data_IF_153865113359
#
_entry.id   IF_153865113359
#
_cell.length_a   1.000
_cell.length_b   1.000
_cell.length_c   1.000
_cell.angle_alpha   90.00
_cell.angle_beta   90.00
_cell.angle_gamma   90.00
#
_symmetry.space_group_name_H-M   'P 1'
#
loop_
_entity.id
_entity.type
_entity.pdbx_description
1 polymer ?
#
# COMPACT_ATOMS: atom_id res chain seq x y z
N UNK A 1 -0.75 -13.62 -4.52
CA UNK A 1 0.75 -13.75 -5.46
C UNK A 1 0.63 -15.32 -5.98
N UNK A 2 0.33 -14.57 -7.79
CA UNK A 2 0.92 -15.57 -8.82
C UNK A 2 2.00 -15.31 -9.96
N UNK A 3 2.48 -15.56 -10.17
CA UNK A 3 3.51 -15.39 -11.21
C UNK A 3 3.33 -16.05 -12.47
N UNK A 4 2.87 -15.03 -13.24
CA UNK A 4 1.98 -15.17 -14.70
C UNK A 4 3.01 -14.92 -16.26
N UNK A 5 3.22 -16.18 -16.88
CA UNK A 5 4.33 -15.80 -18.21
C UNK A 5 3.15 -16.14 -19.38
N UNK A 6 3.44 -14.84 -20.05
CA UNK A 6 2.27 -15.12 -21.71
C UNK A 6 3.15 -15.21 -22.63
N UNK A 7 2.41 -16.36 -23.95
CA UNK A 7 3.06 -16.53 -24.63
C UNK A 7 2.06 -16.68 -25.72
N UNK A 8 2.85 -16.40 -27.17
CA UNK A 8 2.03 -15.55 -28.34
C UNK A 8 2.84 -16.84 -29.37
N UNK A 9 1.74 -17.39 -30.39
CA UNK A 9 2.92 -18.00 -31.34
C UNK A 9 2.37 -17.68 -32.89
N UNK A 10 3.37 -17.04 -33.56
CA UNK A 10 2.97 -16.62 -35.00
C UNK A 10 3.40 -17.71 -35.62
N UNK A 11 2.59 -17.77 -37.65
CA UNK A 11 1.99 -16.76 -37.40
C UNK A 11 0.03 -17.35 -36.52
N UNK A 12 -0.74 -16.37 -36.38
CA UNK A 12 -1.88 -16.49 -35.45
C UNK A 12 -2.34 -16.13 -34.24
N UNK A 13 -3.56 -16.22 -33.99
CA UNK A 13 -3.82 -15.92 -32.52
C UNK A 13 -4.06 -16.62 -31.26
N UNK A 14 -3.34 -17.88 -30.87
CA UNK A 14 -2.97 -18.77 -29.90
C UNK A 14 -2.17 -18.14 -28.88
N UNK A 15 -2.94 -17.68 -28.18
CA UNK A 15 -2.06 -16.73 -27.11
C UNK A 15 -2.44 -17.56 -25.93
N UNK A 16 -1.60 -17.56 -24.63
CA UNK A 16 -1.30 -18.58 -23.86
C UNK A 16 -0.81 -17.64 -22.27
N UNK A 17 -1.49 -18.19 -21.47
CA UNK A 17 -0.84 -17.95 -20.44
C UNK A 17 -0.23 -19.28 -19.15
N UNK A 18 0.37 -19.49 -18.73
CA UNK A 18 0.99 -20.30 -17.99
C UNK A 18 1.21 -19.04 -16.18
N UNK A 19 0.77 -19.59 -14.95
CA UNK A 19 0.54 -19.12 -14.03
C UNK A 19 1.36 -20.97 -13.17
N UNK A 20 2.06 -19.74 -11.81
CA UNK A 20 2.66 -20.52 -10.59
C UNK A 20 2.22 -19.86 -10.03
N UNK A 21 1.04 -20.35 -8.79
CA UNK A 21 0.27 -19.85 -7.60
C UNK A 21 1.58 -20.74 -6.54
N UNK A 22 2.01 -20.08 -5.73
CA UNK A 22 2.47 -20.40 -4.55
C UNK A 22 1.20 -20.83 -3.27
N UNK A 23 1.59 -21.27 -2.13
CA UNK A 23 0.87 -21.56 -1.11
C UNK A 23 1.14 -22.98 -0.31
N UNK A 24 0.37 -23.12 0.16
CA UNK A 24 0.23 -24.76 1.17
C UNK A 24 0.12 -25.68 0.20
N UNK A 25 -0.54 -25.48 -0.87
CA UNK A 25 -0.75 -26.95 -2.48
C UNK A 25 -0.19 -25.75 -3.44
N UNK A 26 0.68 -25.54 -3.71
CA UNK A 26 1.26 -25.21 -5.20
C UNK A 26 0.60 -25.33 -6.50
N UNK A 27 0.66 -24.70 -7.20
CA UNK A 27 -0.15 -25.33 -8.59
C UNK A 27 0.26 -24.38 -9.69
N UNK A 28 0.13 -25.52 -10.73
CA UNK A 28 0.69 -24.68 -12.22
C UNK A 28 -0.76 -24.66 -12.91
N UNK A 29 -0.84 -23.66 -13.61
CA UNK A 29 -2.31 -23.45 -14.57
C UNK A 29 -1.67 -22.99 -15.52
N UNK A 30 -2.17 -23.54 -17.11
CA UNK A 30 -2.26 -22.97 -18.17
C UNK A 30 -3.32 -22.68 -18.64
N UNK A 31 -3.44 -21.66 -19.35
CA UNK A 31 -4.79 -20.69 -19.88
C UNK A 31 -4.49 -20.58 -21.47
N UNK A 32 -5.97 -20.67 -21.76
CA UNK A 32 -5.94 -20.24 -23.48
C UNK A 32 -6.19 -18.79 -23.31
N UNK A 33 -5.41 -17.81 -23.76
CA UNK A 33 -6.30 -16.23 -23.71
C UNK A 33 -7.59 -15.93 -24.26
N UNK A 34 -7.34 -16.39 -25.67
CA UNK A 34 -8.58 -15.92 -26.54
C UNK A 34 -9.79 -16.90 -27.08
N UNK A 35 -9.87 -18.15 -26.16
CA UNK A 35 -10.40 -19.16 -26.32
C UNK A 35 -12.03 -18.57 -26.21
N UNK A 36 -12.44 -19.05 -27.68
CA UNK A 36 -13.88 -18.94 -27.94
C UNK A 36 -14.52 -20.17 -28.08
N UNK A 37 -14.03 -21.36 -27.39
CA UNK A 37 -14.90 -22.62 -27.26
C UNK A 37 -15.28 -22.82 -25.60
N UNK A 38 -15.80 -23.96 -25.17
CA UNK A 38 -15.91 -24.08 -23.95
C UNK A 38 -15.40 -23.08 -23.03
N UNK A 39 -16.29 -22.43 -22.06
CA UNK A 39 -15.54 -21.96 -20.84
C UNK A 39 -15.22 -23.14 -20.00
N UNK A 40 -15.55 -23.58 -20.04
CA UNK A 40 -15.17 -25.01 -18.67
C UNK A 40 -13.69 -25.65 -19.75
N UNK A 41 -13.32 -25.45 -21.03
CA UNK A 41 -12.30 -26.02 -21.55
C UNK A 41 -11.03 -25.06 -21.75
N UNK A 42 -10.81 -24.23 -21.28
CA UNK A 42 -10.41 -23.25 -21.25
C UNK A 42 -8.42 -22.96 -20.75
N UNK A 43 -8.38 -24.06 -19.93
CA UNK A 43 -7.61 -25.03 -19.52
C UNK A 43 -6.67 -25.83 -20.18
N UNK A 44 -5.66 -25.72 -20.44
CA UNK A 44 -4.57 -26.92 -21.06
C UNK A 44 -3.99 -27.41 -20.04
N UNK A 45 -3.44 -26.62 -19.07
CA UNK A 45 -2.72 -27.59 -17.40
C UNK A 45 -3.75 -26.93 -16.41
N UNK A 46 -3.99 -28.20 -15.61
CA UNK A 46 -4.22 -27.47 -14.21
C UNK A 46 -3.46 -28.84 -13.68
N UNK A 47 -2.41 -28.61 -12.86
CA UNK A 47 -1.84 -29.38 -11.67
C UNK A 47 -1.47 -28.64 -10.50
N UNK A 48 -1.80 -29.50 -9.19
CA UNK A 48 -1.34 -29.07 -7.82
C UNK A 48 -0.19 -30.66 -7.79
N UNK A 49 0.94 -29.71 -6.64
CA UNK A 49 2.22 -30.18 -6.53
C UNK A 49 2.45 -30.05 -4.96
N UNK A 50 3.07 -30.98 -4.01
CA UNK A 50 3.25 -31.12 -2.49
C UNK A 50 4.23 -30.13 -2.13
N UNK A 51 4.56 -29.69 -3.02
CA UNK A 51 5.79 -28.63 -2.56
C UNK A 51 6.47 -27.84 -3.75
N UNK A 52 6.57 -26.20 -3.40
CA UNK A 52 6.70 -25.02 -4.57
C UNK A 52 8.32 -25.47 -5.24
N UNK A 53 9.02 -26.02 -4.42
CA UNK A 53 10.22 -26.82 -5.58
C UNK A 53 9.63 -27.58 -6.54
N UNK A 54 8.57 -28.71 -6.48
CA UNK A 54 8.31 -29.28 -7.41
C UNK A 54 7.60 -28.84 -9.06
N UNK A 55 6.58 -27.80 -8.12
CA UNK A 55 5.85 -26.84 -8.90
C UNK A 55 6.70 -25.62 -9.81
N UNK A 56 7.83 -25.19 -9.46
CA UNK A 56 8.87 -24.03 -10.10
C UNK A 56 9.10 -24.71 -10.93
N UNK A 57 9.76 -26.06 -10.51
CA UNK A 57 10.52 -27.10 -11.54
C UNK A 57 9.73 -27.56 -13.01
N UNK A 58 8.47 -27.29 -12.54
CA UNK A 58 7.50 -28.54 -13.71
C UNK A 58 7.04 -26.71 -13.84
N UNK A 59 7.26 -26.03 -13.83
CA UNK A 59 6.64 -24.41 -14.52
C UNK A 59 7.68 -24.26 -15.41
N UNK A 60 8.71 -24.19 -14.88
CA UNK A 60 10.14 -24.40 -15.69
C UNK A 60 9.92 -25.13 -17.35
N UNK A 61 9.81 -26.39 -17.08
CA UNK A 61 9.80 -27.22 -18.03
C UNK A 61 8.13 -27.17 -19.12
N UNK A 62 7.39 -26.51 -18.60
CA UNK A 62 5.90 -26.28 -19.30
C UNK A 62 6.51 -25.04 -20.38
N UNK A 63 6.99 -23.92 -19.65
CA UNK A 63 7.61 -23.00 -20.43
C UNK A 63 8.99 -23.34 -21.63
N UNK A 64 9.47 -24.02 -21.23
CA UNK A 64 10.27 -24.99 -22.26
C UNK A 64 9.72 -25.48 -23.44
N UNK A 65 8.79 -26.14 -22.82
CA UNK A 65 7.79 -27.36 -23.71
C UNK A 65 6.63 -25.83 -24.54
N UNK A 66 6.35 -24.67 -24.10
CA UNK A 66 5.62 -23.62 -24.97
C UNK A 66 6.53 -23.09 -26.03
N UNK A 67 7.62 -22.83 -25.55
CA UNK A 67 9.03 -22.49 -25.94
C UNK A 67 9.23 -23.53 -27.48
N UNK A 68 9.17 -24.61 -27.15
CA UNK A 68 9.92 -25.99 -28.00
C UNK A 68 8.66 -25.86 -29.13
N UNK A 69 7.15 -25.72 -28.83
CA UNK A 69 6.67 -25.76 -29.38
C UNK A 69 6.18 -24.43 -30.45
N UNK A 70 7.48 -23.62 -30.38
CA UNK A 70 6.97 -22.71 -30.92
C UNK A 70 6.41 -20.94 -30.81
N UNK A 71 6.07 -21.21 -29.58
CA UNK A 71 5.51 -20.16 -28.82
C UNK A 71 7.00 -19.24 -28.38
N UNK A 72 6.12 -17.81 -28.44
CA UNK A 72 7.37 -16.86 -27.98
C UNK A 72 7.08 -15.84 -26.64
N UNK A 73 7.68 -15.93 -25.83
CA UNK A 73 7.69 -15.55 -24.02
C UNK A 73 7.34 -13.68 -24.25
N UNK A 74 6.62 -13.43 -24.27
CA UNK A 74 6.16 -11.96 -24.25
C UNK A 74 6.38 -11.04 -22.95
N UNK A 75 6.89 -9.58 -23.92
CA UNK A 75 6.98 -8.72 -22.50
C UNK A 75 6.04 -8.21 -21.26
N UNK A 76 4.62 -8.95 -21.51
CA UNK A 76 3.18 -8.62 -20.37
C UNK A 76 3.44 -9.05 -18.96
N UNK A 77 3.14 -8.43 -18.05
CA UNK A 77 2.90 -9.29 -16.99
C UNK A 77 1.57 -9.06 -15.96
N UNK A 78 0.68 -8.36 -16.44
CA UNK A 78 -0.80 -7.78 -16.37
C UNK A 78 -1.73 -9.28 -16.20
N UNK A 79 -1.67 -10.20 -14.87
CA UNK A 79 -2.44 -11.53 -15.36
C UNK A 79 -4.16 -11.03 -15.32
N UNK A 80 -4.64 -9.45 -15.76
CA UNK A 80 -5.84 -9.41 -14.96
C UNK A 80 -6.17 -9.67 -16.82
N UNK A 81 -5.30 -9.74 -17.62
CA UNK A 81 -5.41 -9.33 -19.22
C UNK A 81 -5.97 -10.37 -19.70
N UNK A 82 -6.75 -10.50 -20.34
CA UNK A 82 -7.56 -11.52 -21.01
C UNK A 82 -7.32 -11.90 -23.11
N UNK A 83 -6.74 -10.97 -23.36
CA UNK A 83 -6.18 -10.86 -24.75
C UNK A 83 -5.17 -10.21 -25.18
N UNK A 84 -4.00 -10.42 -25.35
CA UNK A 84 -2.78 -9.88 -25.85
C UNK A 84 -2.95 -9.08 -26.94
N UNK A 85 -2.09 -7.82 -27.15
CA UNK A 85 -2.27 -6.79 -27.66
C UNK A 85 -2.41 -7.43 -29.33
N UNK A 86 -2.47 -6.66 -30.46
CA UNK A 86 -1.67 -7.52 -31.69
C UNK A 86 -0.29 -7.12 -31.83
N UNK A 87 0.33 -8.65 -32.18
CA UNK A 87 1.81 -8.45 -32.21
C UNK A 87 2.15 -8.10 -31.09
N UNK A 88 2.70 -8.98 -29.64
CA UNK A 88 3.52 -8.76 -28.59
C UNK A 88 4.32 -8.83 -28.74
N UNK A 89 5.21 -7.71 -27.87
CA UNK A 89 6.83 -7.79 -27.96
C UNK A 89 7.00 -9.36 -27.30
N UNK A 90 8.39 -9.28 -27.76
CA UNK A 90 8.68 -10.41 -26.87
C UNK A 90 9.73 -10.16 -25.97
N UNK A 91 10.14 -10.68 -25.26
CA UNK A 91 10.21 -10.68 -23.68
C UNK A 91 11.44 -10.70 -23.59
N UNK A 92 12.50 -9.54 -22.96
CA UNK A 92 13.91 -9.29 -23.45
C UNK A 92 14.28 -10.10 -21.97
N UNK A 93 16.02 -10.52 -22.68
CA UNK A 93 16.55 -11.91 -21.93
C UNK A 93 16.39 -11.09 -20.01
N UNK A 94 16.97 -10.01 -20.35
CA UNK A 94 17.28 -9.46 -18.64
C UNK A 94 15.83 -9.61 -17.46
N UNK A 95 14.62 -9.33 -18.37
CA UNK A 95 13.30 -10.13 -17.85
C UNK A 95 13.19 -11.01 -17.31
N UNK A 96 13.71 -12.02 -18.45
CA UNK A 96 13.55 -13.90 -17.84
C UNK A 96 14.18 -13.93 -17.06
N UNK A 97 15.15 -12.95 -16.76
CA UNK A 97 16.31 -13.54 -15.96
C UNK A 97 15.76 -13.04 -14.60
N UNK A 98 15.10 -11.71 -14.17
CA UNK A 98 14.66 -11.51 -13.10
C UNK A 98 13.22 -12.23 -12.95
N UNK A 99 12.49 -12.68 -13.66
CA UNK A 99 11.75 -14.01 -13.40
C UNK A 99 11.80 -15.12 -13.25
N UNK A 100 13.19 -15.90 -13.48
CA UNK A 100 14.25 -16.80 -13.36
C UNK A 100 14.46 -16.68 -11.70
N UNK A 101 14.97 -15.42 -11.18
CA UNK A 101 15.25 -14.94 -9.61
C UNK A 101 14.40 -14.61 -8.58
N UNK A 102 12.92 -14.48 -9.23
CA UNK A 102 12.00 -14.43 -8.53
C UNK A 102 11.32 -15.97 -8.20
N UNK A 103 11.54 -17.20 -8.99
CA UNK A 103 11.49 -18.22 -9.27
C UNK A 103 11.87 -18.82 -7.42
N UNK A 104 13.51 -18.68 -8.03
CA UNK A 104 14.57 -18.55 -7.29
C UNK A 104 14.23 -18.81 -6.17
N UNK A 105 13.89 -17.76 -5.89
CA UNK A 105 13.54 -17.15 -4.45
C UNK A 105 12.34 -18.02 -3.74
N UNK A 106 11.41 -18.39 -4.51
CA UNK A 106 10.40 -18.99 -4.17
C UNK A 106 10.99 -20.90 -3.49
N UNK A 107 12.07 -21.01 -4.36
CA UNK A 107 11.90 -22.93 -4.38
C UNK A 107 13.30 -23.30 -3.99
N UNK A 108 14.35 -22.43 -4.39
CA UNK A 108 15.31 -22.70 -4.37
C UNK A 108 16.52 -22.27 -3.13
N UNK A 109 17.45 -22.69 -3.40
CA UNK A 109 18.76 -22.07 -2.05
C UNK A 109 19.49 -20.58 -2.45
N UNK A 110 19.87 -20.04 -1.42
CA UNK A 110 20.63 -19.07 -1.00
C UNK A 110 21.50 -18.75 -2.48
N UNK A 111 22.43 -19.90 -1.86
CA UNK A 111 23.26 -20.15 -3.51
C UNK A 111 23.35 -20.06 -5.02
N UNK A 112 21.94 -20.12 -5.13
CA UNK A 112 21.22 -20.28 -6.82
C UNK A 112 20.90 -19.13 -7.03
N UNK A 113 20.23 -18.31 -5.92
CA UNK A 113 19.63 -16.91 -6.32
C UNK A 113 20.92 -16.02 -6.21
N UNK A 114 22.23 -16.13 -5.59
CA UNK A 114 23.07 -15.24 -5.77
C UNK A 114 24.12 -15.43 -6.87
N UNK A 115 24.01 -16.84 -7.64
CA UNK A 115 24.93 -17.23 -9.51
C UNK A 115 24.01 -15.89 -10.12
N UNK A 116 22.31 -16.37 -10.13
CA UNK A 116 21.14 -15.79 -10.84
C UNK A 116 21.32 -13.93 -10.69
N UNK A 117 21.42 -13.35 -9.45
CA UNK A 117 21.71 -11.97 -9.18
C UNK A 117 23.21 -11.47 -9.95
N UNK A 118 24.07 -12.14 -9.63
CA UNK A 118 25.98 -12.17 -9.85
C UNK A 118 25.15 -11.66 -11.67
N UNK A 119 24.60 -12.76 -12.41
CA UNK A 119 24.44 -12.86 -13.74
C UNK A 119 23.24 -11.68 -14.60
N UNK A 120 22.72 -10.99 -13.48
CA UNK A 120 21.90 -10.12 -13.97
C UNK A 120 22.45 -8.79 -13.56
N UNK A 121 23.91 -8.87 -12.88
CA UNK A 121 24.33 -7.46 -12.70
C UNK A 121 24.62 -5.76 -13.71
N UNK A 122 24.85 -6.85 -14.77
CA UNK A 122 25.62 -5.78 -16.38
C UNK A 122 24.21 -5.78 -16.92
N UNK A 123 23.19 -5.77 -16.35
CA UNK A 123 21.93 -5.89 -17.54
C UNK A 123 21.32 -4.81 -16.95
N UNK A 124 20.60 -4.29 -17.83
CA UNK A 124 19.69 -3.31 -17.14
C UNK A 124 18.64 -3.76 -15.93
N UNK A 125 18.32 -5.06 -15.72
CA UNK A 125 18.12 -5.52 -14.48
C UNK A 125 18.27 -4.89 -12.95
N UNK A 126 19.60 -4.51 -13.19
CA UNK A 126 20.57 -4.27 -12.06
C UNK A 126 20.07 -3.00 -11.82
N UNK A 127 19.10 -2.39 -12.46
CA UNK A 127 18.39 -0.81 -12.02
C UNK A 127 17.32 -0.78 -11.52
N UNK A 128 16.23 -2.06 -11.65
CA UNK A 128 14.99 -2.53 -11.31
C UNK A 128 14.78 -2.45 -10.11
N UNK A 129 14.11 -2.07 -9.36
CA UNK A 129 13.41 -2.10 -7.90
C UNK A 129 13.31 -3.36 -7.23
N UNK A 130 12.82 -4.89 -8.54
CA UNK A 130 13.11 -6.22 -7.89
C UNK A 130 14.23 -6.71 -7.82
N UNK A 131 15.21 -5.90 -8.70
CA UNK A 131 16.64 -6.47 -8.25
C UNK A 131 17.41 -6.35 -7.25
N UNK A 132 16.95 -5.04 -6.89
CA UNK A 132 17.46 -4.26 -5.58
C UNK A 132 17.44 -4.82 -4.68
N UNK A 133 15.49 -4.93 -4.22
CA UNK A 133 15.15 -5.96 -2.86
C UNK A 133 15.73 -7.13 -3.13
N UNK A 134 15.93 -8.18 -4.11
CA UNK A 134 16.51 -9.50 -4.26
C UNK A 134 18.20 -9.36 -3.58
N UNK A 135 18.61 -8.25 -3.87
CA UNK A 135 20.44 -8.07 -3.67
C UNK A 135 20.01 -7.67 -2.13
N UNK A 136 19.40 -6.62 -2.08
CA UNK A 136 19.14 -6.56 -0.45
C UNK A 136 19.11 -7.42 0.65
N UNK A 137 17.65 -8.14 -0.24
CA UNK A 137 17.69 -9.64 0.61
C UNK A 137 19.06 -10.60 0.36
N UNK A 138 19.47 -10.97 -0.18
CA UNK A 138 20.83 -11.72 -0.23
C UNK A 138 22.26 -11.28 0.95
N UNK A 139 22.01 -9.96 0.94
CA UNK A 139 22.86 -9.09 1.26
C UNK A 139 22.58 -9.30 3.11
N UNK A 140 21.68 -9.33 3.62
CA UNK A 140 20.61 -9.83 4.75
C UNK A 140 21.02 -11.16 5.25
N UNK A 141 20.27 -12.09 4.16
CA UNK A 141 20.74 -13.57 4.32
C UNK A 141 22.19 -14.07 4.52
N UNK A 142 23.36 -13.32 4.13
CA UNK A 142 24.41 -13.18 4.06
C UNK A 142 25.04 -13.42 6.00
N UNK A 143 24.55 -12.35 6.67
CA UNK A 143 25.18 -11.80 7.50
C UNK A 143 26.10 -10.96 6.97
N UNK A 144 25.87 -10.24 5.91
CA UNK A 144 26.92 -9.19 5.37
C UNK A 144 26.72 -7.65 6.09
N UNK A 145 27.41 -6.79 6.40
CA UNK A 145 27.67 -5.53 6.40
C UNK A 145 26.55 -5.10 6.76
N UNK A 146 25.71 -4.84 7.47
CA UNK A 146 24.45 -4.52 7.84
C UNK A 146 24.06 -3.09 6.87
N UNK A 147 25.26 -2.36 7.06
CA UNK A 147 25.21 -1.27 6.21
C UNK A 147 24.75 -1.23 4.16
N UNK A 148 25.45 -2.00 4.46
CA UNK A 148 25.25 -2.59 3.10
C UNK A 148 24.11 -3.20 2.73
N UNK A 149 23.59 -3.72 3.51
CA UNK A 149 22.11 -4.65 3.42
C UNK A 149 20.93 -2.69 3.07
N UNK A 150 21.03 -2.01 4.31
CA UNK A 150 20.24 -1.04 4.20
C UNK A 150 20.44 0.01 2.84
N UNK A 151 22.02 0.10 2.20
CA UNK A 151 22.35 1.12 1.22
C UNK A 151 21.32 0.35 -0.04
N UNK A 152 21.49 -1.07 0.06
CA UNK A 152 20.87 -1.87 -0.99
C UNK A 152 19.04 -1.51 -1.50
N UNK A 153 18.34 -1.81 -0.09
CA UNK A 153 17.32 -1.36 0.35
C UNK A 153 16.74 -0.42 0.31
N UNK A 154 17.36 1.24 0.57
CA UNK A 154 17.63 2.11 0.22
C UNK A 154 17.28 2.23 -1.40
N UNK A 155 18.12 1.87 -2.32
CA UNK A 155 18.10 2.38 -3.55
C UNK A 155 17.14 1.63 -4.18
N UNK A 156 16.72 0.23 -3.42
CA UNK A 156 15.54 -0.15 -4.34
C UNK A 156 14.08 0.77 -3.86
N UNK A 157 14.03 1.37 -2.82
CA UNK A 157 12.57 2.13 -1.90
C UNK A 157 12.76 3.98 -3.45
N UNK A 158 14.44 4.10 -3.13
CA UNK A 158 14.55 5.55 -4.29
C UNK A 158 13.92 5.50 -5.40
N UNK A 159 14.39 4.04 -6.33
CA UNK A 159 14.59 3.91 -7.55
C UNK A 159 12.92 3.82 -7.72
N UNK A 160 11.83 3.10 -7.01
CA UNK A 160 10.45 3.00 -6.97
C UNK A 160 10.09 4.61 -7.43
N UNK A 161 10.04 4.85 -5.72
CA UNK A 161 9.66 6.35 -6.11
C UNK A 161 9.83 7.63 -7.25
N UNK A 162 10.90 7.44 -7.39
CA UNK A 162 11.92 8.37 -8.79
C UNK A 162 10.55 7.84 -9.91
N UNK A 163 10.98 6.62 -9.87
CA UNK A 163 10.01 5.99 -11.42
C UNK A 163 8.25 6.40 -11.23
N UNK A 164 7.75 5.92 -9.99
CA UNK A 164 6.46 7.20 -9.88
C UNK A 164 6.53 8.29 -10.13
N UNK A 165 7.34 9.12 -9.21
CA UNK A 165 7.15 10.27 -9.63
C UNK A 165 7.44 10.94 -11.20
N UNK A 166 8.25 9.52 -11.82
CA UNK A 166 8.51 10.46 -12.86
C UNK A 166 7.23 9.78 -14.26
N UNK A 167 6.41 9.24 -13.50
CA UNK A 167 5.30 8.51 -14.62
C UNK A 167 6.09 6.95 -15.07
N UNK A 168 7.19 6.66 -14.54
CA UNK A 168 8.22 5.87 -15.54
C UNK A 168 7.64 4.16 -15.15
N UNK A 169 7.39 3.13 -16.13
CA UNK A 169 6.95 2.00 -15.82
C UNK A 169 8.37 1.33 -14.93
N UNK A 170 8.15 0.20 -13.95
CA UNK A 170 9.08 -0.94 -13.65
C UNK A 170 8.80 -2.00 -13.80
N UNK A 171 9.83 -3.05 -13.90
CA UNK A 171 9.35 -4.68 -13.84
C UNK A 171 9.38 -5.35 -12.58
N UNK A 172 8.03 -5.13 -12.12
CA UNK A 172 8.06 -6.46 -10.90
C UNK A 172 7.34 -7.66 -10.95
N UNK A 173 7.51 -7.73 -12.08
CA UNK A 173 6.41 -9.60 -12.63
C UNK A 173 5.70 -9.98 -11.56
N UNK A 174 4.34 -9.33 -11.80
CA UNK A 174 2.98 -10.32 -11.43
C UNK A 174 3.33 -9.58 -9.90
N UNK A 175 3.90 -8.87 -9.14
CA UNK A 175 3.59 -8.15 -8.18
C UNK A 175 3.36 -7.00 -8.20
N UNK A 176 2.42 -6.51 -7.62
CA UNK A 176 1.83 -5.04 -7.70
C UNK A 176 2.68 -4.18 -6.55
N UNK A 177 2.84 -3.05 -6.69
CA UNK A 177 3.72 -2.21 -6.86
C UNK A 177 3.89 -1.50 -5.44
N UNK A 178 2.53 -1.74 -4.81
CA UNK A 178 2.30 -1.64 -3.22
C UNK A 178 2.93 -2.66 -2.92
N UNK A 179 2.80 -4.18 -3.10
CA UNK A 179 3.45 -5.35 -2.59
C UNK A 179 4.82 -5.16 -2.54
N UNK A 180 5.84 -4.47 -3.74
CA UNK A 180 6.96 -4.84 -3.68
C UNK A 180 7.42 -3.39 -3.06
N UNK A 181 6.61 -2.37 -2.85
CA UNK A 181 7.64 -0.92 -1.55
C UNK A 181 6.80 -1.95 -0.26
N UNK A 182 6.00 -2.04 -0.12
CA UNK A 182 5.55 -2.80 1.44
C UNK A 182 7.05 -4.29 1.57
N UNK A 183 6.99 -4.74 0.82
CA UNK A 183 8.55 -6.02 0.94
C UNK A 183 10.07 -5.13 0.98
N UNK A 184 9.86 -4.54 0.10
CA UNK A 184 11.33 -3.37 0.46
C UNK A 184 11.38 -2.67 1.55
N UNK A 185 10.32 -2.00 2.12
CA UNK A 185 10.36 -1.08 3.31
C UNK A 185 10.19 -2.45 4.50
N UNK A 186 9.65 -3.34 4.53
CA UNK A 186 10.17 -4.23 5.59
C UNK A 186 11.62 -4.88 5.77
N UNK A 187 11.93 -4.95 5.03
CA UNK A 187 13.79 -5.49 5.14
C UNK A 187 14.20 -3.99 5.54
N UNK A 188 14.29 -2.87 4.69
CA UNK A 188 14.55 -1.87 5.04
C UNK A 188 14.49 -1.41 6.63
N UNK A 189 13.54 -1.38 6.62
CA UNK A 189 13.24 -1.46 8.61
C UNK A 189 14.50 -2.44 9.56
N UNK A 190 14.32 -3.98 9.37
CA UNK A 190 14.96 -4.74 9.79
C UNK A 190 16.27 -4.34 9.65
N UNK A 191 17.21 -4.34 8.12
CA UNK A 191 17.80 -3.62 8.49
C UNK A 191 18.77 -2.67 8.74
N UNK A 192 17.68 -1.73 9.05
CA UNK A 192 18.57 -0.29 9.82
C UNK A 192 18.20 -0.58 11.21
N UNK A 193 17.14 -1.53 11.53
CA UNK A 193 17.74 -1.81 13.24
C UNK A 193 18.98 -2.58 13.52
N UNK A 194 19.05 -3.50 12.93
CA UNK A 194 20.19 -4.18 12.64
C UNK A 194 21.93 -3.65 12.60
N UNK A 195 21.88 -2.59 11.50
CA UNK A 195 22.65 -1.87 11.72
C UNK A 195 23.02 -0.52 12.87
N UNK A 196 21.92 -0.86 14.17
CA UNK A 196 21.83 -0.07 14.99
C UNK A 196 21.06 1.37 15.06
N UNK A 197 20.03 1.43 14.20
CA UNK A 197 19.84 2.80 14.00
C UNK A 197 17.93 2.82 14.33
N UNK A 198 17.31 2.44 15.79
CA UNK A 198 16.13 1.79 15.86
C UNK A 198 15.40 3.61 15.39
N UNK A 199 15.89 4.65 15.04
CA UNK A 199 14.68 6.00 14.80
C UNK A 199 14.45 5.84 13.31
N UNK A 200 15.23 5.07 12.70
CA UNK A 200 15.05 5.22 10.78
C UNK A 200 14.54 3.54 10.48
N UNK A 201 14.71 3.12 11.54
CA UNK A 201 13.74 1.25 11.32
C UNK A 201 12.08 1.74 11.96
N UNK A 202 12.12 2.28 12.87
CA UNK A 202 10.85 3.07 13.63
C UNK A 202 10.10 4.37 12.28
N UNK A 203 10.53 5.01 11.93
CA UNK A 203 10.17 5.77 10.48
C UNK A 203 9.80 4.98 9.26
N UNK A 204 10.69 3.94 9.01
CA UNK A 204 9.97 3.10 8.03
C UNK A 204 9.10 1.93 8.59
N UNK A 205 8.95 1.32 9.57
CA UNK A 205 7.85 0.50 10.16
C UNK A 205 6.78 0.90 10.13
N UNK A 206 6.65 2.59 10.30
CA UNK A 206 5.66 3.63 11.14
C UNK A 206 4.51 3.43 9.14
N UNK A 207 5.46 4.17 8.68
CA UNK A 207 5.48 4.73 6.97
C UNK A 207 4.85 3.06 5.97
N UNK A 208 5.51 2.00 6.31
CA UNK A 208 4.84 0.72 5.85
C UNK A 208 3.83 0.97 6.41
N UNK A 209 3.02 1.05 7.15
CA UNK A 209 1.88 0.73 8.67
C UNK A 209 1.11 1.72 7.74
N UNK A 210 1.41 2.62 7.16
CA UNK A 210 0.33 3.48 6.32
C UNK A 210 0.20 3.22 4.76
N UNK A 211 0.98 2.62 4.37
CA UNK A 211 1.16 2.08 2.96
C UNK A 211 0.31 0.85 2.70
N UNK A 212 0.67 0.19 3.49
CA UNK A 212 0.15 -1.31 2.94
C UNK A 212 -0.10 -1.62 4.65
N UNK A 213 -1.01 -1.51 5.85
CA UNK A 213 -1.18 -1.91 6.59
C UNK A 213 -1.27 -3.52 6.78
N UNK A 214 -0.48 -4.27 7.66
CA UNK A 214 -0.97 -6.04 7.98
C UNK A 214 -0.78 -5.67 9.06
N UNK A 215 -1.12 -6.88 10.06
CA UNK A 215 -1.02 -7.21 11.37
C UNK A 215 0.46 -7.72 11.95
N UNK A 216 1.21 -8.41 10.77
CA UNK A 216 2.74 -8.80 10.94
C UNK A 216 3.66 -7.08 11.54
N UNK A 217 3.06 -6.34 10.51
CA UNK A 217 3.72 -4.68 10.26
C UNK A 217 3.29 -3.81 11.54
N UNK A 218 2.17 -4.35 11.77
CA UNK A 218 1.96 -3.84 13.24
C UNK A 218 2.43 -4.33 14.56
N UNK A 219 2.43 -5.57 14.66
CA UNK A 219 3.26 -6.47 15.47
C UNK A 219 4.57 -5.56 15.93
N UNK A 220 5.26 -5.76 14.61
CA UNK A 220 6.46 -5.22 14.35
C UNK A 220 6.84 -3.89 14.87
N UNK A 221 6.24 -3.34 14.49
CA UNK A 221 5.82 -1.80 15.49
C UNK A 221 6.28 -1.54 16.82
N UNK A 222 5.03 -2.76 17.03
CA UNK A 222 4.66 -2.27 18.59
C UNK A 222 6.14 -3.18 19.24
N UNK A 223 6.63 -4.25 18.95
CA UNK A 223 7.93 -4.74 19.10
C UNK A 223 8.90 -3.93 19.27
N UNK A 224 9.33 -2.96 17.88
CA UNK A 224 10.16 -1.50 18.01
C UNK A 224 9.96 -0.51 18.99
N UNK A 225 8.60 -0.48 19.44
CA UNK A 225 8.36 0.63 20.06
C UNK A 225 8.73 0.23 21.80
N UNK A 226 7.95 -0.84 22.29
CA UNK A 226 8.54 -1.46 23.22
C UNK A 226 10.07 -1.95 23.75
N UNK A 227 10.65 -1.91 22.53
CA UNK A 227 12.40 -2.64 22.83
C UNK A 227 13.05 -1.24 23.06
N UNK A 228 12.93 -0.14 21.85
CA UNK A 228 13.94 1.01 21.73
C UNK A 228 13.00 2.33 22.33
N UNK A 229 11.89 2.57 22.32
CA UNK A 229 11.01 3.89 22.76
C UNK A 229 10.01 3.66 23.53
N UNK A 230 11.17 3.30 25.28
CA UNK A 230 10.02 2.98 26.39
C UNK A 230 8.95 4.71 26.62
N UNK A 231 8.98 5.51 26.52
CA UNK A 231 8.51 6.64 26.50
C UNK A 231 7.31 6.89 24.99
N UNK A 232 7.35 5.56 24.34
CA UNK A 232 6.57 5.72 23.27
C UNK A 232 5.65 3.96 23.55
N UNK A 233 5.94 3.78 24.80
CA UNK A 233 5.22 2.05 24.62
C UNK A 233 4.04 1.99 24.90
N UNK A 234 3.19 3.00 24.89
CA UNK A 234 2.05 3.21 25.49
C UNK A 234 1.17 3.08 24.23
N UNK A 235 1.69 3.71 23.06
CA UNK A 235 1.45 3.55 21.42
C UNK A 235 1.26 1.59 20.55
N UNK A 236 1.83 0.89 21.78
CA UNK A 236 2.48 -0.26 21.71
C UNK A 236 1.03 -1.09 22.34
N UNK A 237 0.52 -0.52 23.70
CA UNK A 237 -0.59 -1.36 24.02
C UNK A 237 -1.18 -0.41 23.48
N UNK A 238 -1.98 0.25 23.17
CA UNK A 238 -2.83 1.00 22.15
C UNK A 238 -3.20 -0.39 20.99
N UNK A 239 -2.48 -0.73 20.54
CA UNK A 239 -2.14 -1.36 19.18
C UNK A 239 -2.22 -2.66 19.48
N UNK A 240 -1.91 -3.19 20.46
CA UNK A 240 -2.23 -4.58 21.38
C UNK A 240 -4.05 -4.58 21.88
N UNK A 241 -4.48 -3.22 22.68
CA UNK A 241 -5.80 -3.24 23.04
C UNK A 241 -6.44 -3.20 21.85
N UNK A 242 -6.44 -2.69 21.15
CA UNK A 242 -6.73 -2.84 19.41
C UNK A 242 -7.71 -4.50 18.49
N UNK A 243 -5.85 -5.03 18.95
CA UNK A 243 -5.98 -5.85 17.46
C UNK A 243 -5.66 -7.28 18.41
N UNK A 244 -5.43 -7.40 19.68
CA UNK A 244 -5.28 -8.78 20.04
C UNK A 244 -5.86 -9.32 20.07
N UNK A 245 -7.39 -9.34 19.71
CA UNK A 245 -8.37 -10.35 19.38
C UNK A 245 -7.84 -11.16 17.99
N UNK A 246 -7.02 -10.92 16.98
CA UNK A 246 -6.73 -10.90 16.08
C UNK A 246 -5.46 -12.13 16.02
N UNK A 247 -4.86 -12.17 17.67
CA UNK A 247 -3.22 -13.11 18.27
C UNK A 247 -2.04 -12.42 18.09
N UNK A 248 -0.81 -12.25 17.94
CA UNK A 248 0.35 -12.16 17.98
C UNK A 248 1.06 -11.27 18.42
N UNK A 249 0.00 -10.73 19.54
CA UNK A 249 0.56 -9.53 20.72
C UNK A 249 0.66 -10.03 22.12
N UNK A 250 0.67 -11.43 22.33
CA UNK A 250 0.83 -12.11 23.61
C UNK A 250 2.28 -11.48 24.20
N UNK A 251 3.32 -11.61 23.51
CA UNK A 251 4.47 -10.66 23.81
C UNK A 251 4.10 -9.11 24.49
N UNK A 252 3.94 -8.36 23.99
CA UNK A 252 3.13 -7.00 24.01
C UNK A 252 2.16 -7.19 25.63
N UNK A 253 1.56 -7.60 25.65
CA UNK A 253 0.29 -8.40 26.32
C UNK A 253 1.02 -8.72 27.73
N UNK A 254 2.22 -9.37 27.86
CA UNK A 254 2.50 -9.93 28.73
C UNK A 254 3.78 -8.61 29.44
N UNK A 255 3.90 -7.60 28.92
CA UNK A 255 5.01 -7.01 29.34
C UNK A 255 4.63 -5.98 30.67
N UNK A 256 5.46 -5.67 31.42
CA UNK A 256 4.61 -4.74 33.24
C UNK A 256 4.04 -3.96 32.41
N UNK A 257 3.02 -2.94 33.05
CA UNK A 257 2.43 -2.06 33.11
C UNK A 257 0.90 -2.22 31.74
N UNK A 258 0.95 -3.56 31.08
CA UNK A 258 0.02 -3.71 30.03
C UNK A 258 -1.22 -3.51 31.18
N UNK A 259 -1.16 -4.79 31.82
CA UNK A 259 -2.44 -4.93 32.27
C UNK A 259 -2.80 -3.46 33.53
N UNK A 260 -1.96 -2.57 33.95
CA UNK A 260 -2.50 -1.68 34.78
C UNK A 260 -3.22 -0.46 33.34
N UNK A 261 -2.43 -0.50 32.64
CA UNK A 261 -2.92 0.02 30.64
C UNK A 261 -4.33 -0.34 30.34
N UNK A 262 -4.61 -1.47 30.51
CA UNK A 262 -5.91 -1.94 30.25
C UNK A 262 -6.82 -1.86 31.16
N UNK A 263 -6.16 -1.79 32.44
CA UNK A 263 -7.58 -1.78 33.81
C UNK A 263 -8.05 -0.15 33.68
N UNK A 264 -6.72 0.85 32.80
CA UNK A 264 -7.11 2.13 33.59
C UNK A 264 -7.80 2.45 32.17
N UNK A 265 -7.68 1.56 30.93
CA UNK A 265 -8.57 2.09 29.88
C UNK A 265 -9.92 1.51 30.10
N UNK A 266 -10.47 0.70 30.59
CA UNK A 266 -11.74 -0.06 31.49
C UNK A 266 -12.16 0.83 32.06
N UNK A 267 -11.45 1.79 33.31
CA UNK A 267 -12.20 2.48 33.78
C UNK A 267 -11.70 3.89 34.04
N UNK A 268 -11.41 4.19 32.56
CA UNK A 268 -11.12 5.43 32.08
C UNK A 268 -12.82 6.18 31.05
N UNK A 269 -13.33 6.78 32.07
CA UNK A 269 -14.38 7.79 31.85
C UNK A 269 -13.94 8.43 31.02
N UNK A 270 -13.08 8.99 30.26
CA UNK A 270 -12.26 10.17 29.94
C UNK A 270 -13.37 10.72 28.86
N UNK A 271 -13.92 11.94 29.74
CA UNK A 271 -15.04 12.75 29.19
C UNK A 271 -14.80 12.79 27.68
N UNK A 272 -13.82 12.72 26.96
CA UNK A 272 -13.09 13.18 25.48
C UNK A 272 -13.21 12.15 24.44
N UNK A 273 -12.89 10.92 25.39
CA UNK A 273 -13.16 9.93 24.10
C UNK A 273 -11.99 9.88 23.25
N UNK A 274 -11.02 11.00 22.88
CA UNK A 274 -9.93 10.63 22.12
C UNK A 274 -8.34 11.51 22.34
N UNK A 275 -7.35 11.42 22.14
CA UNK A 275 -5.96 11.75 21.96
C UNK A 275 -5.20 12.04 20.60
N UNK A 276 -4.75 13.12 20.69
CA UNK A 276 -3.66 13.12 19.53
C UNK A 276 -2.42 12.61 19.87
N UNK A 277 -1.63 11.70 18.79
CA UNK A 277 -0.78 11.32 18.89
C UNK A 277 0.40 12.20 18.25
N UNK A 278 1.58 12.33 18.42
CA UNK A 278 2.86 13.33 18.03
C UNK A 278 2.90 13.66 16.87
N UNK A 279 2.45 14.79 16.36
CA UNK A 279 2.08 14.91 14.85
C UNK A 279 3.31 15.68 14.19
N UNK A 280 3.29 15.59 12.77
CA UNK A 280 4.81 16.28 11.95
C UNK A 280 4.57 17.37 11.78
N UNK A 281 4.53 18.85 12.19
CA UNK A 281 4.46 20.20 12.20
C UNK A 281 4.75 20.24 10.66
N UNK A 282 4.16 20.52 9.19
CA UNK A 282 4.98 21.19 7.87
C UNK A 282 5.49 22.57 8.09
N UNK A 283 6.79 22.27 7.36
CA UNK A 283 6.80 23.66 6.77
C UNK A 283 5.85 24.63 5.78
N UNK A 284 6.49 25.90 6.00
CA UNK A 284 5.37 26.82 4.50
C UNK A 284 5.47 26.09 3.70
N UNK A 285 6.68 25.73 3.45
CA UNK A 285 7.43 25.25 1.97
C UNK A 285 6.76 24.46 1.50
N UNK A 286 6.26 23.24 2.05
CA UNK A 286 5.41 22.03 2.04
C UNK A 286 4.33 22.38 1.81
N UNK A 287 3.82 23.38 2.88
CA UNK A 287 2.46 23.82 2.62
C UNK A 287 2.34 24.69 0.75
N UNK A 288 3.35 25.47 0.56
CA UNK A 288 2.83 25.98 -0.40
C UNK A 288 3.50 25.47 -1.74
N UNK A 289 3.89 24.11 -1.63
CA UNK A 289 4.38 23.13 -2.51
C UNK A 289 2.89 22.18 -2.56
N UNK A 290 2.27 21.67 -1.67
CA UNK A 290 0.80 21.12 -1.84
C UNK A 290 -0.20 22.32 -2.56
N UNK A 291 -0.06 23.28 -2.45
CA UNK A 291 -1.07 24.32 -3.44
C UNK A 291 -0.79 24.50 -4.48
N UNK A 292 0.92 24.21 -4.84
CA UNK A 292 0.95 24.41 -6.37
C UNK A 292 0.45 23.19 -6.93
N UNK A 293 0.79 21.90 -6.28
CA UNK A 293 0.00 20.48 -6.55
C UNK A 293 -1.68 20.58 -6.89
N UNK A 294 -1.69 20.86 -6.21
CA UNK A 294 -3.05 21.17 -6.10
C UNK A 294 -3.99 22.48 -7.18
N UNK A 295 -2.97 23.25 -7.64
CA UNK A 295 -3.34 24.59 -8.30
C UNK A 295 -4.33 25.40 -7.65
N UNK A 296 -4.37 25.20 -6.70
CA UNK A 296 -5.27 26.26 -5.64
C UNK A 296 -4.67 26.18 -4.46
N UNK A 297 -5.12 27.51 -3.56
CA UNK A 297 -4.04 28.04 -2.12
C UNK A 297 -5.23 27.07 -1.14
N UNK A 298 -5.16 26.57 -0.61
CA UNK A 298 -5.78 26.09 1.39
C UNK A 298 -6.36 27.17 1.89
N UNK A 299 -7.24 26.53 2.68
CA UNK A 299 -8.46 27.32 3.90
C UNK A 299 -7.14 27.89 4.93
N UNK A 300 -7.51 28.88 5.24
CA UNK A 300 -6.53 29.44 6.59
C UNK A 300 -6.12 28.74 7.34
N UNK A 301 -7.56 28.16 8.09
CA UNK A 301 -7.52 27.17 8.96
C UNK A 301 -7.17 25.79 8.80
N UNK A 302 -7.17 25.45 7.73
CA UNK A 302 -6.47 24.37 7.18
C UNK A 302 -4.94 24.19 7.19
N UNK A 303 -4.83 25.31 6.65
CA UNK A 303 -2.90 25.36 6.35
C UNK A 303 -2.54 25.79 7.61
N UNK A 304 -2.97 26.34 8.98
CA UNK A 304 -2.74 26.94 10.29
C UNK A 304 -2.75 25.09 10.95
N UNK A 305 -3.58 24.34 10.67
CA UNK A 305 -3.84 23.09 11.27
C UNK A 305 -2.45 21.99 10.06
N UNK A 306 -2.55 22.49 9.08
CA UNK A 306 -0.89 21.72 8.87
C UNK A 306 0.51 21.95 9.37
N UNK A 307 0.60 23.38 9.58
CA UNK A 307 1.86 23.84 10.18
C UNK A 307 2.13 23.80 11.62
N UNK A 308 0.87 23.32 11.96
CA UNK A 308 0.65 23.20 14.09
C UNK A 308 0.87 21.85 13.89
N UNK A 309 0.63 20.75 13.28
CA UNK A 309 0.35 19.96 13.57
C UNK A 309 0.87 18.90 12.09
N UNK A 310 0.99 18.97 10.69
CA UNK A 310 1.15 18.49 9.78
C UNK A 310 0.37 17.35 9.70
N UNK A 311 1.41 15.99 9.07
CA UNK A 311 1.02 15.08 9.39
C UNK A 311 0.70 14.60 10.99
N UNK A 312 -0.61 14.03 11.03
CA UNK A 312 -0.91 13.99 12.51
C UNK A 312 -2.13 12.48 12.60
N UNK A 313 -2.24 11.74 14.09
CA UNK A 313 -2.92 11.01 14.02
C UNK A 313 -4.02 10.96 15.17
N UNK A 314 -5.36 11.27 15.55
CA UNK A 314 -6.57 11.65 16.43
C UNK A 314 -6.89 10.17 16.86
N UNK A 315 -6.45 9.20 17.69
CA UNK A 315 -7.08 8.03 18.53
C UNK A 315 -8.14 8.50 19.34
N UNK A 316 -9.10 7.44 18.15
CA UNK A 316 -10.45 7.36 19.30
C UNK A 316 -10.39 6.62 19.91
N UNK A 317 -11.09 6.64 21.43
CA UNK A 317 -10.87 5.31 22.71
C UNK A 317 -12.03 5.65 23.22
N UNK A 318 -12.95 4.48 22.92
CA UNK A 318 -14.02 4.27 23.64
C UNK A 318 -13.82 2.89 24.36
N UNK A 319 -14.38 2.70 25.69
CA UNK A 319 -14.13 1.48 26.12
C UNK A 319 -14.12 -0.08 25.68
N UNK A 320 -15.04 0.19 24.65
CA UNK A 320 -14.98 -1.77 24.19
C UNK A 320 -14.33 -1.31 22.44
N UNK A 321 -14.00 0.03 21.94
CA UNK A 321 -13.73 0.21 20.75
C UNK A 321 -12.92 0.96 20.50
N UNK A 322 -11.95 1.22 19.09
CA UNK A 322 -11.30 2.17 19.30
C UNK A 322 -10.58 2.03 17.68
N UNK A 323 -10.64 3.89 17.12
CA UNK A 323 -10.24 3.51 15.44
C UNK A 323 -9.01 4.87 15.67
N UNK A 324 -8.97 5.42 14.47
CA UNK A 324 -7.84 6.66 14.43
C UNK A 324 -8.66 7.36 13.09
N UNK A 325 -8.22 8.55 13.30
CA UNK A 325 -8.41 9.34 11.86
C UNK A 325 -6.67 10.19 11.50
N UNK A 326 -6.60 9.50 10.23
CA UNK A 326 -4.94 9.89 10.02
C UNK A 326 -5.29 11.07 8.80
N UNK A 327 -4.85 12.26 9.24
CA UNK A 327 -4.68 13.14 8.58
C UNK A 327 -3.47 13.55 7.42
N UNK A 328 -3.51 13.81 6.45
CA UNK A 328 -2.53 13.66 5.65
C UNK A 328 -1.32 14.89 5.51
N UNK A 329 0.13 14.35 5.15
CA UNK A 329 1.02 15.12 4.86
C UNK A 329 0.15 16.27 3.45
N UNK A 330 1.04 17.34 3.31
CA UNK A 330 0.85 18.28 2.52
C UNK A 330 1.23 17.31 1.25
N UNK A 331 2.63 16.93 1.20
CA UNK A 331 3.17 16.09 -0.01
C UNK A 331 1.86 15.01 -0.28
N UNK A 332 0.98 14.32 0.01
CA UNK A 332 0.27 13.53 -0.11
C UNK A 332 -1.28 14.17 -0.51
N UNK A 333 -1.56 15.35 -0.85
CA UNK A 333 -3.03 15.86 -1.00
C UNK A 333 -3.45 15.74 -2.11
N UNK A 334 -2.40 15.62 -3.35
CA UNK A 334 -2.67 15.76 -4.53
C UNK A 334 -3.15 14.41 -4.95
N UNK A 335 -1.67 13.53 -4.47
CA UNK A 335 -2.65 11.90 -4.66
C UNK A 335 -3.18 11.58 -4.11
N UNK A 336 -4.01 11.95 -2.62
CA UNK A 336 -5.45 11.55 -2.32
C UNK A 336 -6.51 11.93 -3.32
N UNK A 337 -6.71 13.28 -3.28
CA UNK A 337 -7.43 13.34 -4.38
C UNK A 337 -7.42 12.82 -5.55
N UNK A 338 -6.37 12.44 -5.87
CA UNK A 338 -6.26 11.56 -7.84
C UNK A 338 -6.85 10.23 -7.21
N UNK A 339 -6.72 9.72 -6.00
CA UNK A 339 -7.02 8.56 -5.49
C UNK A 339 -8.65 8.60 -5.57
N UNK A 340 -9.19 9.64 -4.80
CA UNK A 340 -11.01 9.57 -4.47
C UNK A 340 -11.49 9.86 -6.06
N UNK A 341 -10.75 10.84 -7.04
CA UNK A 341 -11.12 10.98 -8.18
C UNK A 341 -11.32 9.57 -9.54
N UNK A 342 -10.24 8.78 -8.85
CA UNK A 342 -9.97 7.23 -9.64
C UNK A 342 -11.09 6.36 -9.47
N UNK A 343 -11.08 6.56 -8.28
CA UNK A 343 -12.24 5.72 -7.30
C UNK A 343 -13.94 5.80 -7.60
N UNK A 344 -14.16 7.09 -7.88
CA UNK A 344 -15.35 8.17 -8.18
C UNK A 344 -15.54 7.65 -9.46
N UNK A 345 -14.91 7.81 -10.52
CA UNK A 345 -14.63 7.71 -11.88
C UNK A 345 -13.60 7.34 -12.85
N UNK A 346 -13.89 5.90 -13.52
CA UNK A 346 -13.20 4.98 -13.75
C UNK A 346 -12.83 5.79 -14.87
N UNK A 347 -12.99 6.24 -16.00
CA UNK A 347 -12.83 7.23 -16.59
C UNK A 347 -13.25 8.45 -16.84
N UNK A 348 -12.60 9.54 -17.76
CA UNK A 348 -12.86 10.93 -18.07
C UNK A 348 -14.17 11.34 -17.68
N UNK A 349 -14.54 10.41 -19.16
CA UNK A 349 -16.15 10.87 -19.43
C UNK A 349 -16.78 10.49 -18.21
N UNK A 350 -16.77 9.36 -17.60
CA UNK A 350 -17.70 9.32 -16.20
C UNK A 350 -17.00 10.46 -15.00
N UNK A 351 -15.83 10.59 -15.31
CA UNK A 351 -15.61 12.22 -14.15
C UNK A 351 -16.00 13.20 -14.59
N UNK A 352 -16.06 13.54 -15.90
CA UNK A 352 -17.39 14.87 -16.18
C UNK A 352 -18.86 15.16 -16.28
N UNK A 353 -18.88 13.23 -15.87
CA UNK A 353 -20.50 13.45 -15.19
C UNK A 353 -20.62 13.20 -13.94
N UNK A 354 -19.81 12.96 -13.33
CA UNK A 354 -19.81 12.82 -11.75
C UNK A 354 -18.98 14.43 -11.68
N UNK A 355 -18.74 14.94 -12.11
CA UNK A 355 -18.45 16.47 -11.46
C UNK A 355 -19.67 17.71 -11.90
N UNK A 356 -20.51 17.16 -12.81
CA UNK A 356 -21.60 18.09 -13.73
C UNK A 356 -22.61 17.18 -12.44
N UNK A 357 -22.58 16.41 -11.66
CA UNK A 357 -23.78 15.67 -10.79
C UNK A 357 -23.44 16.67 -9.56
N UNK A 358 -22.05 16.57 -8.77
CA UNK A 358 -22.01 17.15 -7.98
C UNK A 358 -21.86 18.70 -7.97
N UNK A 359 -21.82 18.81 -8.67
CA UNK A 359 -22.04 20.41 -9.18
C UNK A 359 -23.06 20.83 -9.14
N UNK A 360 -24.34 20.47 -9.21
CA UNK A 360 -26.10 20.17 -9.32
C UNK A 360 -26.58 19.97 -8.13
N UNK A 361 -25.87 19.03 -7.17
CA UNK A 361 -26.68 18.25 -6.40
C UNK A 361 -25.87 19.35 -4.85
N UNK A 362 -24.90 19.49 -4.83
CA UNK A 362 -24.10 19.96 -3.81
C UNK A 362 -23.34 21.82 -4.23
N UNK A 363 -23.13 21.36 -5.05
CA UNK A 363 -22.65 23.18 -5.58
C UNK A 363 -21.20 22.93 -5.42
N UNK A 364 -20.74 22.02 -5.46
CA UNK A 364 -19.41 21.81 -5.31
C UNK A 364 -18.84 21.00 -6.40
N UNK A 365 -17.66 21.33 -6.29
CA UNK A 365 -16.68 20.76 -7.76
C UNK A 365 -16.13 19.46 -7.51
N UNK A 366 -16.43 18.15 -7.65
CA UNK A 366 -15.60 16.77 -7.56
C UNK A 366 -13.95 17.14 -7.54
N UNK A 367 -13.81 17.83 -8.51
CA UNK A 367 -12.26 18.22 -9.07
C UNK A 367 -11.84 19.02 -7.77
N UNK A 368 -12.50 19.54 -7.36
CA UNK A 368 -12.22 20.47 -6.20
C UNK A 368 -12.33 19.85 -4.53
N UNK A 369 -12.48 18.94 -4.33
CA UNK A 369 -12.70 18.05 -3.07
C UNK A 369 -11.32 17.21 -2.81
N UNK A 370 -10.55 18.18 -1.89
CA UNK A 370 -9.66 17.17 -1.26
C UNK A 370 -9.44 16.76 -0.18
N UNK A 371 -9.47 15.44 -0.22
CA UNK A 371 -9.27 14.45 1.11
C UNK A 371 -8.16 14.96 1.85
N UNK A 372 -8.51 15.46 3.25
CA UNK A 372 -7.57 15.50 4.23
C UNK A 372 -7.14 14.94 5.50
N UNK A 373 -8.55 14.11 5.87
CA UNK A 373 -8.00 13.17 6.51
C UNK A 373 -9.02 11.49 5.88
N UNK A 374 -8.66 10.47 6.88
CA UNK A 374 -9.56 9.56 6.62
C UNK A 374 -9.59 8.16 7.48
N UNK A 375 -10.37 7.87 8.23
CA UNK A 375 -10.53 6.73 9.40
C UNK A 375 -9.56 5.51 8.81
N UNK A 376 -8.73 5.13 9.76
CA UNK A 376 -7.25 4.22 9.30
C UNK A 376 -8.60 2.63 9.18
N UNK A 377 -8.31 2.11 7.76
CA UNK A 377 -8.46 1.03 7.36
C UNK A 377 -10.09 1.10 6.82
N UNK A 378 -10.70 2.28 7.10
CA UNK A 378 -12.03 2.51 6.28
C UNK A 378 -11.88 3.37 5.00
N UNK A 379 -12.66 2.67 4.47
CA UNK A 379 -13.11 3.79 2.48
C UNK A 379 -13.89 4.75 2.96
N UNK A 380 -13.08 5.52 4.01
CA UNK A 380 -14.11 6.89 4.08
C UNK A 380 -12.94 8.17 4.30
N UNK A 381 -13.60 9.11 4.05
CA UNK A 381 -12.47 10.78 4.30
C UNK A 381 -13.58 11.71 4.95
N UNK A 382 -12.85 12.63 5.07
CA UNK A 382 -12.97 14.10 5.65
C UNK A 382 -12.33 14.55 4.13
N UNK A 383 -13.36 15.24 3.49
CA UNK A 383 -13.26 15.88 2.60
C UNK A 383 -13.11 17.81 2.49
N UNK A 384 -12.09 18.44 2.31
CA UNK A 384 -12.10 19.87 1.76
C UNK A 384 -12.67 20.24 0.84
N UNK A 385 -14.06 21.35 0.50
CA UNK A 385 -13.50 22.16 -0.37
C UNK A 385 -13.09 23.19 -1.03
N UNK A 386 -11.68 23.06 -2.33
CA UNK A 386 -10.86 24.45 -2.26
C UNK A 386 -11.03 25.21 -3.44
N UNK A 387 -12.24 25.04 -4.09
CA UNK A 387 -12.54 25.86 -5.10
C UNK A 387 -12.73 27.20 -4.53
N UNK A 388 -12.06 28.48 -5.18
CA UNK A 388 -12.58 29.92 -5.04
C UNK A 388 -14.16 30.18 -4.85
N UNK A 389 -14.87 30.55 -3.76
CA UNK A 389 -16.14 30.83 -4.26
C UNK A 389 -17.23 30.86 -2.89
N UNK A 390 -18.30 30.28 -2.86
CA UNK A 390 -19.29 30.31 -1.40
C UNK A 390 -18.74 29.61 -0.70
N UNK A 391 -18.48 28.40 -1.17
CA UNK A 391 -18.38 26.98 -0.42
C UNK A 391 -16.86 26.63 -0.42
N UNK A 392 -15.82 27.69 -0.45
CA UNK A 392 -14.65 27.66 -0.03
C UNK A 392 -14.12 27.39 1.51
N UNK A 393 -13.52 26.59 1.26
CA UNK A 393 -13.18 25.95 2.87
C UNK A 393 -14.36 25.00 3.58
N UNK A 394 -15.46 24.89 2.99
CA UNK A 394 -16.68 23.82 3.50
C UNK A 394 -15.86 22.26 3.55
N UNK A 395 -16.23 21.61 4.71
CA UNK A 395 -16.19 20.07 4.38
C UNK A 395 -17.18 19.15 4.66
N UNK A 396 -16.83 18.18 4.36
CA UNK A 396 -18.10 16.69 3.89
C UNK A 396 -17.21 15.83 4.53
N UNK A 397 -18.17 15.21 4.68
CA UNK A 397 -17.62 13.03 4.85
C UNK A 397 -18.19 12.59 3.92
N UNK A 398 -17.42 11.56 3.27
CA UNK A 398 -18.04 10.92 2.04
C UNK A 398 -17.39 9.10 2.30
N UNK A 399 -18.55 8.70 1.73
CA UNK A 399 -18.40 6.96 2.20
C UNK A 399 -18.13 6.45 0.94
N UNK A 400 -17.28 5.16 1.02
CA UNK A 400 -17.19 4.42 -0.48
C UNK A 400 -18.35 3.95 -0.99
N UNK A 401 -19.38 3.20 0.21
CA UNK A 401 -20.43 2.70 -0.13
C UNK A 401 -21.66 3.77 -0.67
N UNK A 402 -21.59 5.36 -0.67
CA UNK A 402 -22.47 6.01 -0.89
C UNK A 402 -21.68 6.91 -2.16
N UNK A 403 -20.64 6.14 -3.06
CA UNK A 403 -19.85 7.18 -3.72
C UNK A 403 -19.96 8.31 -4.29
N UNK A 404 -20.95 8.89 -5.03
CA UNK A 404 -21.51 10.27 -5.17
C UNK A 404 -22.46 10.54 -4.44
N UNK A 405 -22.45 10.83 -2.97
CA UNK A 405 -23.07 11.33 -1.58
C UNK A 405 -22.18 11.82 -1.01
N UNK A 406 -22.24 13.24 -0.67
CA UNK A 406 -21.61 14.19 0.64
C UNK A 406 -22.32 14.39 1.52
N UNK A 407 -21.88 14.31 2.85
CA UNK A 407 -22.44 13.82 4.08
C UNK A 407 -22.13 15.09 5.59
N UNK A 408 -22.35 15.48 5.95
CA UNK A 408 -22.60 16.28 7.15
C UNK A 408 -21.52 17.34 6.66
N UNK A 409 -21.57 18.30 5.69
CA UNK A 409 -22.13 19.58 5.16
C UNK A 409 -21.49 20.59 6.89
N UNK A 410 -20.08 21.10 6.64
CA UNK A 410 -19.84 21.47 7.60
C UNK A 410 -18.76 23.17 6.69
N UNK A 411 -19.15 24.49 7.33
CA UNK A 411 -18.80 25.41 6.79
C UNK A 411 -17.47 25.55 7.02
N UNK A 412 -16.17 24.66 7.76
CA UNK A 412 -14.92 25.25 7.80
C UNK A 412 -14.23 24.20 8.15
N UNK A 413 -12.84 23.41 8.28
CA UNK A 413 -12.15 22.32 8.61
C UNK A 413 -11.98 22.95 10.50
N UNK A 414 -11.96 23.83 10.61
CA UNK A 414 -11.93 24.30 12.04
C UNK A 414 -13.51 23.83 12.90
N UNK A 415 -14.57 24.02 12.05
CA UNK A 415 -15.77 23.36 12.76
C UNK A 415 -15.96 21.91 12.42
N UNK A 416 -15.31 21.46 11.79
CA UNK A 416 -15.65 20.05 11.26
C UNK A 416 -14.66 19.16 12.30
N UNK A 417 -13.58 19.76 12.47
CA UNK A 417 -12.57 19.10 13.20
C UNK A 417 -12.87 19.28 14.80
N UNK A 418 -13.90 20.18 15.15
CA UNK A 418 -14.53 20.38 16.28
C UNK A 418 -15.89 19.38 16.63
N UNK A 419 -16.17 19.24 15.63
CA UNK A 419 -17.69 18.94 15.17
C UNK A 419 -17.58 16.72 15.35
N UNK A 420 -16.87 16.49 14.89
CA UNK A 420 -15.77 14.94 15.25
C UNK A 420 -15.59 14.43 16.56
N UNK A 421 -14.59 15.96 17.01
CA UNK A 421 -14.42 15.68 18.51
C UNK A 421 -15.09 15.58 19.56
N UNK A 422 -16.49 16.68 19.39
CA UNK A 422 -17.33 17.14 20.69
C UNK A 422 -18.38 15.43 20.29
N UNK A 423 -18.70 14.89 18.97
CA UNK A 423 -19.43 13.94 18.53
C UNK A 423 -18.73 12.46 18.96
N UNK A 424 -17.70 12.30 19.45
CA UNK A 424 -16.53 11.42 19.88
C UNK A 424 -16.90 11.52 21.75
N UNK A 425 -16.67 12.90 22.03
CA UNK A 425 -17.20 12.86 23.74
C UNK A 425 -18.81 12.62 24.20
N UNK A 426 -19.75 13.52 22.92
CA UNK A 426 -20.48 12.85 23.80
C UNK A 426 -21.30 11.52 23.05
N UNK A 427 -20.25 10.73 22.45
CA UNK A 427 -21.29 8.99 21.68
C UNK A 427 -21.97 9.86 20.72
N UNK A 428 -22.05 10.63 20.02
CA UNK A 428 -22.89 10.76 18.79
C UNK A 428 -22.97 9.69 18.04
N UNK A 429 -24.21 9.21 17.78
CA UNK A 429 -24.21 7.93 16.78
C UNK A 429 -23.70 7.87 15.11
N UNK A 430 -24.04 9.68 15.04
CA UNK A 430 -23.73 9.91 13.49
C UNK A 430 -22.23 10.17 13.67
N UNK A 431 -21.64 10.93 14.28
CA UNK A 431 -19.93 11.17 14.22
C UNK A 431 -19.32 9.58 14.43
N UNK A 432 -19.50 9.09 15.32
CA UNK A 432 -19.36 7.48 15.63
C UNK A 432 -19.44 7.16 14.18
N UNK A 433 -20.41 6.90 13.56
CA UNK A 433 -20.51 5.66 12.48
C UNK A 433 -19.56 6.19 11.70
N UNK A 434 -18.99 7.46 10.89
CA UNK A 434 -17.68 7.45 10.64
C UNK A 434 -16.73 6.54 10.50
N UNK A 435 -16.51 6.56 11.78
CA UNK A 435 -15.02 5.78 12.57
C UNK A 435 -15.51 3.88 12.60
N UNK A 436 -16.88 3.58 11.94
CA UNK A 436 -17.42 2.32 12.59
C UNK A 436 -17.65 1.72 13.90
N UNK A 437 -17.50 2.69 14.61
CA UNK A 437 -17.91 2.49 16.08
C UNK A 437 -19.16 2.42 17.00
#
# INVERSE_FOLDING_TARGET
>A
MHLAKFFHRPPGDDDRELMLIPGRDPMVIGVHMNWKGDPDSNEFLRKTFSGIADAASAFRRHVADLVAAGYVETSHTNYTLRDLPPDPETKPDWQKGLDELMILALAAPMDEQAGQLEALRSTPAAHEPLYLWHAARRSSSAGDDAARTVRLAEQARDTLLARRAAGQPHYAWSIYEGDLEGRILELLSDAQLEAGNPDAALKTIEHLCKVAPDQERIIKRAELLCGYFPERQEEAFDDAYQWSRFGGYEDIMALPGYAEYEARRKATKSAKGWRWKRGTPASKTDVSAAEEALGVRLPDDYRNFLLKRGEAELLVRLPESSSELRFYAPGELATQQRNVLDFIAHSEDELEEACAYFRKEYGVSLKHLVPVAEPSQLSRCLLLHVEPGERYGQCFQWDHDGAWELEQEQPSFEIALKALTDGIAQRDSTQLAFFDL
#
